data_IF_832494980718
#
_entry.id   IF_832494980718
#
_cell.length_a   1.000
_cell.length_b   1.000
_cell.length_c   1.000
_cell.angle_alpha   90.00
_cell.angle_beta   90.00
_cell.angle_gamma   90.00
#
_symmetry.space_group_name_H-M   'P 1'
#
loop_
_entity.id
_entity.type
_entity.pdbx_description
1 polymer ?
#
# COMPACT_ATOMS: atom_id res chain seq x y z
N UNK A 1 -10.33 -3.75 18.39
CA UNK A 1 -10.07 -4.95 19.34
C UNK A 1 -8.40 -4.23 19.00
N UNK A 2 -7.77 -4.28 19.87
CA UNK A 2 -6.25 -4.30 20.47
C UNK A 2 -5.74 -5.50 20.20
N UNK A 3 -4.75 -5.48 18.70
CA UNK A 3 -4.15 -6.53 18.34
C UNK A 3 -3.10 -6.28 18.44
N UNK A 4 -2.00 -7.95 18.84
CA UNK A 4 -0.95 -7.75 19.22
C UNK A 4 -0.01 -8.15 18.21
N UNK A 5 1.05 -7.16 17.72
CA UNK A 5 1.24 -7.48 16.54
C UNK A 5 2.84 -7.35 16.49
N UNK A 6 4.03 -7.62 15.78
CA UNK A 6 5.35 -8.14 15.53
C UNK A 6 5.99 -6.93 14.80
N UNK A 7 7.09 -5.79 15.54
CA UNK A 7 7.52 -5.09 14.71
C UNK A 7 8.93 -5.63 13.74
N UNK A 8 8.30 -5.84 12.80
CA UNK A 8 9.64 -6.59 11.29
C UNK A 8 10.49 -6.05 11.60
N UNK A 9 10.97 -4.85 12.29
CA UNK A 9 12.70 -4.25 12.20
C UNK A 9 13.27 -5.23 13.33
N UNK A 10 12.31 -5.21 14.76
CA UNK A 10 13.00 -6.05 16.09
C UNK A 10 12.66 -6.82 16.69
N UNK A 11 11.86 -7.30 15.76
CA UNK A 11 10.96 -8.78 16.20
C UNK A 11 10.42 -8.44 17.47
N UNK A 12 9.98 -7.34 18.09
CA UNK A 12 9.49 -7.17 19.81
C UNK A 12 7.98 -6.90 19.44
N UNK A 13 7.17 -7.52 19.86
CA UNK A 13 5.83 -7.15 20.27
C UNK A 13 5.25 -6.29 20.84
N UNK A 14 4.27 -5.25 20.08
CA UNK A 14 3.50 -4.21 20.48
C UNK A 14 2.39 -4.37 20.54
N UNK A 15 1.34 -3.29 21.01
CA UNK A 15 -0.26 -3.66 21.63
C UNK A 15 -0.62 -2.69 19.63
N UNK A 16 -1.02 -2.74 18.92
CA UNK A 16 -1.39 -2.03 18.01
C UNK A 16 -3.02 -1.61 18.27
N UNK A 17 -3.26 -0.39 18.33
CA UNK A 17 -4.48 0.40 18.51
C UNK A 17 -5.10 0.71 16.86
N UNK A 18 -4.14 0.39 16.25
CA UNK A 18 -4.64 1.11 14.83
C UNK A 18 -4.40 2.45 14.44
N UNK A 19 -3.67 3.13 15.42
CA UNK A 19 -2.87 4.58 15.58
C UNK A 19 -1.78 5.00 15.34
N UNK A 20 -0.78 3.25 15.59
CA UNK A 20 0.88 3.55 15.88
C UNK A 20 1.16 4.10 14.84
N UNK A 21 1.74 5.08 14.49
CA UNK A 21 2.55 5.25 13.26
C UNK A 21 4.11 4.72 13.39
N UNK A 22 4.68 4.24 14.21
CA UNK A 22 6.10 4.14 14.72
C UNK A 22 6.22 3.53 15.76
N UNK A 23 7.07 2.34 15.38
CA UNK A 23 7.31 1.25 16.61
C UNK A 23 8.13 1.80 17.85
N UNK A 24 7.62 1.94 19.43
CA UNK A 24 7.95 2.45 20.20
C UNK A 24 9.12 2.18 20.54
N UNK A 25 10.16 0.98 20.05
CA UNK A 25 11.30 0.30 21.16
C UNK A 25 12.09 0.49 20.35
N UNK A 26 11.81 0.54 18.80
CA UNK A 26 12.97 0.73 18.16
C UNK A 26 13.25 2.54 16.59
N UNK A 27 12.13 2.58 16.68
CA UNK A 27 11.42 3.90 15.89
C UNK A 27 11.29 3.78 14.69
N UNK A 28 10.91 2.43 13.92
CA UNK A 28 10.20 1.81 12.64
C UNK A 28 8.92 2.94 12.70
N UNK A 29 9.12 3.34 11.21
CA UNK A 29 8.14 4.09 10.72
C UNK A 29 7.16 2.88 10.19
N UNK A 30 5.85 2.78 10.05
CA UNK A 30 4.82 1.97 9.73
C UNK A 30 4.37 2.65 8.52
N UNK A 31 4.31 2.11 7.40
CA UNK A 31 3.85 2.44 5.97
C UNK A 31 2.61 2.84 5.93
N UNK A 32 2.02 4.10 6.35
CA UNK A 32 0.64 4.78 6.09
C UNK A 32 0.23 4.37 4.82
N UNK A 33 -0.79 3.86 4.80
CA UNK A 33 -1.53 3.49 3.37
C UNK A 33 -2.68 5.10 3.37
N UNK A 34 -1.80 5.99 3.09
CA UNK A 34 -3.22 7.65 2.75
C UNK A 34 -3.43 7.35 1.95
N UNK A 35 -4.89 7.75 1.77
CA UNK A 35 -6.29 8.22 0.71
C UNK A 35 -5.44 8.22 -0.25
N UNK A 36 -4.51 8.93 -0.29
CA UNK A 36 -3.70 9.54 -1.38
C UNK A 36 -2.81 8.52 -2.34
N UNK A 37 -2.47 7.86 -1.61
CA UNK A 37 -1.32 6.54 -2.43
C UNK A 37 -2.41 5.83 -2.74
N UNK A 38 -3.77 5.42 -2.55
CA UNK A 38 -4.77 4.92 -2.86
C UNK A 38 -5.30 5.40 -4.47
N UNK A 39 -5.32 6.98 -4.46
CA UNK A 39 -5.78 7.20 -5.59
C UNK A 39 -4.94 7.41 -6.67
N UNK A 40 -3.45 7.51 -6.33
CA UNK A 40 -2.60 7.32 -7.37
C UNK A 40 -1.87 6.33 -7.82
N UNK A 41 -2.49 5.12 -7.24
CA UNK A 41 -2.63 3.81 -7.75
C UNK A 41 -3.43 3.33 -8.86
N UNK A 42 -4.40 3.95 -8.48
CA UNK A 42 -5.95 3.87 -9.60
C UNK A 42 -5.25 4.56 -10.53
N UNK A 43 -4.92 5.81 -10.20
CA UNK A 43 -5.07 6.73 -11.52
C UNK A 43 -3.50 5.80 -12.69
N UNK A 44 -2.54 5.57 -12.13
CA UNK A 44 -1.62 4.53 -12.85
C UNK A 44 -1.75 3.31 -13.31
N UNK A 45 -2.88 2.80 -12.51
CA UNK A 45 -3.80 1.50 -12.91
C UNK A 45 -4.68 1.41 -14.26
N UNK A 46 -5.13 3.11 -14.52
CA UNK A 46 -5.85 3.42 -15.45
C UNK A 46 -4.78 3.95 -16.71
N UNK A 47 -3.52 4.62 -16.18
CA UNK A 47 -2.67 5.19 -17.27
C UNK A 47 -2.00 4.08 -18.19
N UNK A 48 -1.86 2.83 -17.25
CA UNK A 48 -1.14 1.80 -17.98
C UNK A 48 -2.10 1.25 -18.53
N UNK A 49 -3.38 0.36 -18.40
CA UNK A 49 -4.34 -0.21 -18.82
C UNK A 49 -5.12 0.13 -20.28
N UNK A 50 -5.31 2.06 -20.31
CA UNK A 50 -5.78 2.75 -21.58
C UNK A 50 -5.28 2.13 -22.35
N UNK A 51 -3.99 2.42 -22.54
CA UNK A 51 -2.99 1.93 -23.88
C UNK A 51 -2.46 0.19 -24.23
N UNK A 52 -2.53 -0.01 -23.14
CA UNK A 52 -2.57 -1.27 -23.22
C UNK A 52 -3.63 -2.19 -23.91
N UNK A 53 -5.44 -1.68 -23.61
CA UNK A 53 -6.36 -2.18 -24.12
C UNK A 53 -6.68 -1.63 -25.60
N UNK A 54 -5.96 0.13 -25.98
CA UNK A 54 -5.64 0.28 -27.09
C UNK A 54 -4.84 -0.76 -28.25
N UNK A 55 -3.72 -0.93 -27.76
CA UNK A 55 -2.80 -1.85 -27.99
C UNK A 55 -3.19 -3.02 -28.31
N UNK A 56 -4.13 -3.46 -27.35
CA UNK A 56 -4.78 -4.86 -27.77
C UNK A 56 -5.91 -5.06 -28.41
N UNK A 57 -6.15 -3.75 -29.20
CA UNK A 57 -7.69 -3.29 -29.98
C UNK A 57 -7.29 -3.90 -31.30
N UNK A 58 -5.92 -2.93 -31.50
CA UNK A 58 -5.27 -2.21 -32.25
C UNK A 58 -4.81 -4.17 -33.14
N UNK A 59 -3.87 -4.97 -31.82
CA UNK A 59 -3.08 -6.02 -32.36
C UNK A 59 -4.97 -7.05 -32.70
N UNK A 60 -6.00 -6.81 -32.28
CA UNK A 60 -7.02 -8.07 -32.23
C UNK A 60 -7.33 -6.95 -33.43
N UNK A 61 -7.36 -5.88 -34.57
CA UNK A 61 -7.46 -6.18 -35.66
C UNK A 61 -9.13 -5.68 -36.03
N UNK A 62 -9.74 -4.75 -34.94
CA UNK A 62 -11.07 -4.53 -34.49
C UNK A 62 -10.83 -2.48 -35.21
#
# INVERSE_FOLDING_TARGET
MPSRRECPACALEFEDTGDVEECPYCGYEFPQRSASVRWVAWILALLLLWPAIEGLMYLLGA
#
